data_IF_197550973664
#
_entry.id   IF_197550973664
#
_cell.length_a   1.000
_cell.length_b   1.000
_cell.length_c   1.000
_cell.angle_alpha   90.00
_cell.angle_beta   90.00
_cell.angle_gamma   90.00
#
_symmetry.space_group_name_H-M   'P 1'
#
loop_
_entity.id
_entity.type
_entity.pdbx_description
1 polymer ?
#
# COMPACT_ATOMS: atom_id res chain seq x y z
N UNK A 1 -0.73 -2.78 -14.08
CA UNK A 1 0.56 -2.85 -12.76
C UNK A 1 1.36 -3.87 -13.18
N UNK A 2 1.11 -4.82 -14.09
CA UNK A 2 2.81 -5.27 -14.52
C UNK A 2 3.26 -4.39 -15.09
N UNK A 3 3.26 -3.34 -15.89
CA UNK A 3 4.28 -2.51 -15.90
C UNK A 3 5.19 -1.75 -14.71
N UNK A 4 4.53 -2.16 -13.68
CA UNK A 4 5.22 -1.74 -12.46
C UNK A 4 6.00 -3.00 -11.50
N UNK A 5 5.92 -4.30 -12.30
CA UNK A 5 6.69 -5.19 -11.55
C UNK A 5 5.69 -6.13 -11.11
N UNK A 6 4.53 -5.75 -10.96
CA UNK A 6 3.25 -6.89 -9.97
C UNK A 6 3.10 -8.19 -10.43
N UNK A 7 2.96 -8.91 -10.28
CA UNK A 7 2.81 -10.25 -10.97
C UNK A 7 2.60 -11.05 -9.25
N UNK A 8 2.15 -12.68 -10.47
CA UNK A 8 1.25 -13.25 -9.59
C UNK A 8 1.39 -13.67 -8.22
N UNK A 9 3.03 -13.47 -7.74
CA UNK A 9 3.41 -14.05 -6.13
C UNK A 9 3.18 -12.92 -5.28
N UNK A 10 2.54 -11.43 -5.58
CA UNK A 10 1.94 -10.88 -5.12
C UNK A 10 0.10 -10.80 -4.79
N UNK A 11 0.16 -11.33 -6.08
CA UNK A 11 -1.63 -11.35 -6.16
C UNK A 11 -1.79 -12.95 -4.92
N UNK A 12 -0.90 -13.98 -4.85
CA UNK A 12 -1.00 -14.86 -3.98
C UNK A 12 -0.97 -14.49 -3.26
N UNK A 13 -0.46 -13.63 -2.50
CA UNK A 13 -0.34 -12.95 -0.55
C UNK A 13 -1.39 -12.01 -0.33
N UNK A 14 -2.15 -12.22 -1.41
CA UNK A 14 -3.74 -11.06 -1.39
C UNK A 14 -4.88 -11.74 -0.75
N UNK A 15 -5.38 -11.59 0.71
CA UNK A 15 -6.63 -12.30 1.04
C UNK A 15 -7.67 -11.76 0.58
N UNK A 16 -8.35 -12.03 -0.46
CA UNK A 16 -9.38 -11.78 -1.63
C UNK A 16 -10.51 -11.02 -0.69
N UNK A 17 -10.64 -11.62 0.48
CA UNK A 17 -12.28 -11.21 1.45
C UNK A 17 -11.80 -10.41 2.35
N UNK A 18 -10.42 -10.61 3.08
CA UNK A 18 -10.16 -9.66 4.01
C UNK A 18 -9.47 -8.48 3.39
N UNK A 19 -9.08 -8.11 2.26
CA UNK A 19 -8.46 -7.31 1.25
C UNK A 19 -9.30 -6.56 0.40
N UNK A 20 -10.35 -6.98 0.06
CA UNK A 20 -11.29 -6.46 -1.31
C UNK A 20 -11.66 -4.79 -1.59
N UNK A 21 -11.49 -4.53 -0.47
CA UNK A 21 -11.33 -2.72 -0.35
C UNK A 21 -9.87 -2.33 -0.42
N UNK A 22 -9.22 -2.92 -0.59
CA UNK A 22 -7.56 -2.76 -0.73
C UNK A 22 -7.27 -2.35 -1.93
N UNK A 23 -6.43 -1.64 -2.57
CA UNK A 23 -5.83 -2.02 -3.70
C UNK A 23 -4.29 -1.92 -3.70
N UNK A 24 -3.46 -2.18 -4.13
CA UNK A 24 -2.09 -2.64 -4.54
C UNK A 24 -2.01 -1.11 -5.05
N UNK A 25 -0.68 -1.01 -4.59
CA UNK A 25 -0.09 0.27 -4.40
C UNK A 25 1.56 -0.09 -4.26
N UNK A 26 2.21 0.71 -4.95
CA UNK A 26 3.93 0.52 -4.51
C UNK A 26 4.37 2.14 -3.92
N UNK A 27 4.98 1.74 -2.95
CA UNK A 27 6.06 3.20 -2.42
C UNK A 27 7.18 3.19 -2.71
N UNK A 28 6.49 5.19 -2.75
CA UNK A 28 7.49 5.99 -3.66
C UNK A 28 8.14 6.35 -2.95
N UNK A 29 7.91 7.16 -1.73
CA UNK A 29 8.67 7.49 -0.54
C UNK A 29 8.25 7.36 0.28
N UNK A 30 8.97 7.32 1.25
CA UNK A 30 8.93 7.11 2.87
C UNK A 30 9.49 8.69 3.63
N UNK A 31 8.86 8.98 4.71
CA UNK A 31 9.15 10.10 5.63
C UNK A 31 8.25 10.05 6.92
N UNK A 32 9.33 10.03 7.93
CA UNK A 32 8.57 9.63 9.40
C UNK A 32 7.71 9.19 10.06
N UNK A 33 6.75 8.09 9.13
CA UNK A 33 5.48 7.59 9.38
C UNK A 33 4.56 7.71 8.31
N UNK A 34 4.21 8.81 7.22
CA UNK A 34 4.02 9.50 6.12
C UNK A 34 4.87 8.67 4.98
N UNK A 35 3.76 8.12 4.10
CA UNK A 35 3.93 7.09 3.01
C UNK A 35 3.94 7.80 1.45
N UNK A 36 4.49 8.28 0.29
CA UNK A 36 3.87 8.05 -0.44
C UNK A 36 3.31 6.97 -1.43
N UNK A 37 2.58 6.57 -1.91
CA UNK A 37 2.02 5.34 -2.91
C UNK A 37 1.34 5.73 -3.80
N UNK A 38 2.17 4.60 -5.18
CA UNK A 38 1.44 4.52 -6.60
C UNK A 38 0.64 3.49 -6.87
N UNK A 39 -0.33 3.80 -7.55
CA UNK A 39 -1.59 3.03 -7.51
C UNK A 39 -1.85 2.89 -9.29
N UNK A 40 -2.73 1.88 -10.23
CA UNK A 40 -2.89 1.85 -11.08
C UNK A 40 -2.76 3.48 -11.92
N UNK A 41 -3.28 3.85 -11.08
CA UNK A 41 -3.52 5.54 -12.24
C UNK A 41 -3.04 7.16 -11.33
N UNK A 42 -2.90 7.02 -9.57
CA UNK A 42 -2.45 7.93 -8.97
C UNK A 42 -1.58 7.85 -7.87
N UNK A 43 -1.18 9.26 -7.51
CA UNK A 43 -0.50 8.90 -6.24
C UNK A 43 -1.39 9.21 -5.02
N UNK A 44 -1.13 8.68 -3.63
CA UNK A 44 -1.69 9.08 -2.87
C UNK A 44 -0.61 9.24 -1.47
N UNK A 45 -0.65 10.05 -0.68
CA UNK A 45 -0.10 9.78 0.66
C UNK A 45 -0.79 8.82 1.86
N UNK A 46 -0.07 8.26 1.98
CA UNK A 46 -0.38 7.13 2.90
C UNK A 46 0.39 7.11 4.41
N UNK A 47 -0.80 6.50 5.34
CA UNK A 47 0.04 6.56 6.59
C UNK A 47 -0.07 5.12 7.40
N UNK A 48 0.86 4.15 8.14
CA UNK A 48 0.70 2.84 8.62
C UNK A 48 -0.68 2.84 9.02
N UNK A 49 -1.60 1.81 9.07
CA UNK A 49 -2.34 1.43 9.52
C UNK A 49 -2.45 1.38 11.04
N UNK A 50 -3.35 1.56 11.74
CA UNK A 50 -2.79 1.28 13.39
C UNK A 50 -2.46 0.30 13.97
N UNK A 51 -3.35 -0.75 13.33
CA UNK A 51 -2.90 -2.33 14.21
C UNK A 51 -1.32 -2.21 13.43
N UNK A 52 -0.68 -2.09 12.32
CA UNK A 52 0.56 -2.07 11.67
C UNK A 52 1.60 -1.76 12.63
N UNK A 53 0.99 -0.08 12.99
CA UNK A 53 1.77 0.77 13.95
C UNK A 53 1.84 -0.08 15.10
N UNK A 54 0.99 -0.40 15.90
CA UNK A 54 1.21 -1.14 16.72
C UNK A 54 2.03 -2.69 17.16
N UNK A 55 1.31 -3.56 15.88
CA UNK A 55 2.36 -4.72 15.77
C UNK A 55 3.87 -4.50 15.79
N UNK A 56 4.46 -3.31 15.00
CA UNK A 56 5.69 -2.72 15.18
C UNK A 56 6.29 -2.45 16.27
N UNK A 57 5.50 -1.94 17.38
CA UNK A 57 5.89 -1.79 18.97
C UNK A 57 7.11 -0.96 18.70
N UNK A 58 7.40 0.10 18.00
CA UNK A 58 8.42 1.25 17.85
C UNK A 58 9.85 0.76 16.90
N UNK A 59 9.55 -0.85 16.22
CA UNK A 59 9.88 -1.37 15.83
C UNK A 59 9.81 -0.93 14.41
N UNK A 60 11.03 0.13 13.51
CA UNK A 60 10.55 0.22 12.34
C UNK A 60 11.28 -0.38 11.04
N UNK A 61 12.19 -1.39 11.53
CA UNK A 61 12.65 -2.52 10.75
C UNK A 61 11.91 -3.06 9.37
N UNK A 62 11.04 -3.61 10.25
CA UNK A 62 9.82 -4.56 9.46
C UNK A 62 8.83 -2.94 8.72
N UNK A 63 9.22 -1.91 8.53
CA UNK A 63 8.26 -0.56 8.11
C UNK A 63 8.52 -1.15 6.38
N UNK A 64 7.31 -0.47 5.94
CA UNK A 64 7.34 -0.55 4.08
C UNK A 64 8.16 0.17 3.70
N UNK A 65 9.46 0.14 3.22
CA UNK A 65 10.77 1.09 2.32
C UNK A 65 10.13 1.10 0.93
N UNK A 66 10.58 2.49 0.35
CA UNK A 66 10.89 3.02 -0.84
C UNK A 66 10.95 1.85 -1.59
N UNK A 67 10.38 1.25 -2.47
CA UNK A 67 10.29 0.19 -3.91
C UNK A 67 9.22 -0.67 -3.46
N UNK A 68 8.83 -1.13 -2.18
CA UNK A 68 8.20 -2.25 -1.81
C UNK A 68 6.30 -2.28 -2.23
N UNK A 69 5.73 -3.20 -2.17
CA UNK A 69 4.56 -2.93 -2.55
C UNK A 69 3.66 -3.48 -1.43
N UNK A 70 2.42 -2.55 -1.35
CA UNK A 70 1.55 -2.82 -0.19
C UNK A 70 0.14 -2.75 -0.63
N UNK A 71 -0.66 -3.17 0.17
CA UNK A 71 -1.99 -2.87 0.16
C UNK A 71 -2.29 -1.96 0.94
N UNK A 72 -3.41 -1.05 0.04
CA UNK A 72 -3.43 0.59 0.84
C UNK A 72 -5.26 0.93 0.39
N UNK A 73 -5.99 1.57 1.20
CA UNK A 73 -7.01 1.91 1.45
C UNK A 73 -7.12 3.15 0.78
N UNK A 74 -7.52 3.47 -0.81
CA UNK A 74 -7.63 4.68 -0.98
C UNK A 74 -8.70 5.11 -1.27
N UNK A 75 -8.82 6.14 -0.97
CA UNK A 75 -10.35 7.06 -1.82
C UNK A 75 -10.82 6.59 -2.88
N UNK A 76 -12.56 6.26 -3.25
CA UNK A 76 -12.54 5.18 -4.47
C UNK A 76 -12.19 6.74 -5.40
N UNK A 77 -11.74 6.66 -6.22
CA UNK A 77 -11.59 7.43 -8.11
C UNK A 77 -13.22 8.13 -7.95
N UNK A 78 -12.88 9.66 -7.96
CA UNK A 78 -14.44 10.29 -8.17
C UNK A 78 -14.21 10.14 -9.52
N UNK A 79 -14.59 8.98 -10.22
CA UNK A 79 -15.52 8.67 -11.74
C UNK A 79 -16.56 8.96 -12.20
N UNK A 80 -17.36 9.05 -11.36
CA UNK A 80 -18.67 9.35 -11.10
C UNK A 80 -18.95 10.90 -11.46
N UNK A 81 -19.37 10.99 -13.09
CA UNK A 81 -19.51 12.57 -13.68
C UNK A 81 -20.63 12.29 -14.38
#
# INVERSE_FOLDING_TARGET
MESLGWNGFFEAQVDRERDAELVPARVVEEQRGSYQIVGAGAAWRAELAGRLRHEMAGDWSAAPCTGDWVMARVPPSNEDG
#
